data_IF_758016784606
#
_entry.id   IF_758016784606
#
_cell.length_a   1.000
_cell.length_b   1.000
_cell.length_c   1.000
_cell.angle_alpha   90.00
_cell.angle_beta   90.00
_cell.angle_gamma   90.00
#
_symmetry.space_group_name_H-M   'P 1'
#
loop_
_entity.id
_entity.type
_entity.pdbx_description
1 polymer ?
#
# COMPACT_ATOMS: atom_id res chain seq x y z
N UNK A 1 71.78 -20.82 -1.62
CA UNK A 1 70.80 -19.75 -1.38
C UNK A 1 69.52 -20.75 -1.52
N UNK A 2 68.90 -20.39 -0.19
CA UNK A 2 67.76 -20.77 -0.19
C UNK A 2 66.46 -19.79 0.20
N UNK A 3 66.05 -19.29 -1.23
CA UNK A 3 64.49 -18.41 -0.84
C UNK A 3 63.63 -18.97 -0.22
N UNK A 4 62.96 -17.65 0.85
CA UNK A 4 62.20 -18.42 2.16
C UNK A 4 61.11 -17.65 1.19
N UNK A 5 59.79 -18.16 0.85
CA UNK A 5 58.64 -18.02 -0.09
C UNK A 5 57.70 -17.71 1.77
N UNK A 6 57.31 -15.87 1.80
CA UNK A 6 56.60 -15.48 2.81
C UNK A 6 55.22 -15.32 2.51
N UNK A 7 54.52 -16.33 2.77
CA UNK A 7 53.12 -16.33 2.59
C UNK A 7 52.03 -15.38 3.58
N UNK A 8 51.97 -14.19 2.96
CA UNK A 8 50.75 -13.04 4.07
C UNK A 8 49.66 -13.58 3.56
N UNK A 9 49.13 -14.17 4.56
CA UNK A 9 47.58 -14.35 4.54
C UNK A 9 46.85 -13.02 4.81
N UNK A 10 46.00 -12.83 3.50
CA UNK A 10 45.14 -11.61 3.68
C UNK A 10 44.06 -12.01 4.25
N UNK A 11 43.51 -12.28 5.56
CA UNK A 11 42.45 -12.13 6.11
C UNK A 11 41.30 -11.71 5.68
N UNK A 12 40.38 -12.23 5.08
CA UNK A 12 39.54 -11.56 4.41
C UNK A 12 38.39 -11.62 5.79
N UNK A 13 37.76 -10.29 6.12
CA UNK A 13 36.76 -9.98 6.94
C UNK A 13 35.33 -10.41 6.64
N UNK A 14 34.91 -11.27 7.36
CA UNK A 14 33.55 -11.65 6.30
C UNK A 14 32.45 -10.30 6.39
N UNK A 15 31.89 -9.98 5.19
CA UNK A 15 31.25 -8.61 5.33
C UNK A 15 29.99 -9.21 6.25
N UNK A 16 29.57 -8.37 7.76
CA UNK A 16 28.84 -8.32 8.40
C UNK A 16 27.63 -8.47 7.89
N UNK A 17 26.40 -9.19 7.87
CA UNK A 17 25.08 -8.60 7.44
C UNK A 17 24.64 -7.74 7.77
N UNK A 18 23.93 -7.31 6.97
CA UNK A 18 23.39 -5.98 7.17
C UNK A 18 22.39 -6.09 8.22
N UNK A 19 22.57 -5.20 9.41
CA UNK A 19 21.70 -5.16 10.49
C UNK A 19 20.02 -4.87 10.28
N UNK A 20 19.10 -5.54 10.84
CA UNK A 20 17.48 -4.95 10.41
C UNK A 20 17.62 -3.55 10.76
N UNK A 21 16.56 -3.03 9.99
CA UNK A 21 16.61 -1.23 10.93
C UNK A 21 16.10 -1.36 11.88
N UNK A 22 16.09 -0.31 12.65
CA UNK A 22 15.58 -0.10 14.13
C UNK A 22 13.77 0.33 13.92
N UNK A 23 12.92 -0.46 13.86
CA UNK A 23 11.46 0.12 13.35
C UNK A 23 10.67 0.76 14.85
N UNK A 24 9.89 1.97 14.66
CA UNK A 24 8.77 2.59 15.35
C UNK A 24 7.79 1.76 15.55
N UNK A 25 7.32 0.86 14.52
CA UNK A 25 6.28 0.45 14.59
C UNK A 25 5.69 -1.23 15.04
N UNK A 26 4.44 -1.21 15.23
CA UNK A 26 4.45 -2.34 15.95
C UNK A 26 4.76 -3.62 15.28
N UNK A 27 4.47 -3.52 13.87
CA UNK A 27 4.32 -4.86 12.87
C UNK A 27 5.14 -4.34 11.71
N UNK A 28 5.90 -5.01 10.95
CA UNK A 28 6.40 -5.13 9.44
C UNK A 28 6.57 -6.29 8.90
N UNK A 29 6.50 -6.15 7.29
CA UNK A 29 6.71 -6.72 6.70
C UNK A 29 7.32 -6.74 5.46
N UNK A 30 8.86 -6.94 4.97
CA UNK A 30 9.20 -6.71 3.27
C UNK A 30 8.96 -7.90 2.95
N UNK A 31 8.37 -7.82 1.50
CA UNK A 31 8.64 -8.92 0.75
C UNK A 31 9.07 -8.37 -1.03
N UNK A 32 10.17 -9.25 -0.99
CA UNK A 32 10.81 -9.22 -2.56
C UNK A 32 9.39 -9.60 -3.75
N UNK A 33 8.93 -8.46 -4.33
CA UNK A 33 7.84 -8.66 -4.90
C UNK A 33 7.96 -9.83 -6.37
N UNK A 34 9.49 -9.85 -6.73
CA UNK A 34 9.47 -10.96 -8.11
C UNK A 34 9.79 -12.65 -7.25
N UNK A 35 10.49 -12.84 -6.42
CA UNK A 35 10.51 -14.01 -5.61
C UNK A 35 9.31 -14.12 -4.85
N UNK A 36 8.46 -13.10 -3.98
CA UNK A 36 8.00 -13.77 -2.98
C UNK A 36 8.43 -13.96 -1.82
N UNK A 37 9.70 -13.91 -1.45
CA UNK A 37 10.29 -14.16 -0.56
C UNK A 37 10.27 -12.82 0.89
N UNK A 38 9.99 -13.39 2.07
CA UNK A 38 9.92 -12.41 3.03
C UNK A 38 11.66 -12.03 3.00
N UNK A 39 12.07 -11.00 3.25
CA UNK A 39 13.08 -10.12 3.25
C UNK A 39 13.36 -10.15 4.81
N UNK A 40 12.29 -9.48 5.23
CA UNK A 40 12.38 -9.01 6.82
C UNK A 40 10.98 -9.10 7.13
N UNK A 41 10.90 -9.73 8.66
CA UNK A 41 9.38 -9.66 9.10
C UNK A 41 9.54 -9.01 11.12
N UNK A 42 8.35 -8.29 11.25
CA UNK A 42 8.66 -8.14 12.60
C UNK A 42 7.02 -8.22 13.05
N UNK A 43 6.68 -8.85 14.21
CA UNK A 43 5.70 -9.43 14.56
C UNK A 43 4.18 -9.75 13.44
N UNK A 44 4.84 -10.70 12.24
CA UNK A 44 3.73 -10.24 10.57
C UNK A 44 2.66 -10.89 10.82
N UNK A 45 2.49 -12.17 11.98
CA UNK A 45 1.31 -12.87 12.14
C UNK A 45 0.75 -11.89 13.34
N UNK A 46 0.80 -10.75 13.80
CA UNK A 46 0.28 -10.28 14.78
C UNK A 46 -0.94 -9.47 14.74
N UNK A 47 -2.37 -10.00 14.60
CA UNK A 47 -3.46 -9.19 14.28
C UNK A 47 -3.70 -7.55 15.04
N UNK A 48 -3.49 -6.88 13.77
CA UNK A 48 -3.76 -5.48 14.10
C UNK A 48 -4.63 -4.83 13.05
N UNK A 49 -5.54 -3.52 13.45
CA UNK A 49 -5.89 -2.64 12.79
C UNK A 49 -5.43 -2.38 10.97
N UNK A 50 -5.68 -2.75 10.06
CA UNK A 50 -5.06 -2.23 9.04
C UNK A 50 -5.25 -0.57 8.30
N UNK A 51 -5.67 0.05 9.10
CA UNK A 51 -6.00 1.62 8.97
C UNK A 51 -6.03 1.85 7.53
N UNK A 52 -5.64 2.63 7.02
CA UNK A 52 -5.56 3.05 5.92
C UNK A 52 -4.81 1.88 4.37
N UNK A 53 -4.12 0.79 5.11
CA UNK A 53 -3.87 0.17 4.45
C UNK A 53 -5.00 -0.86 3.88
N UNK A 54 -6.21 -0.51 4.39
CA UNK A 54 -7.77 -1.28 4.01
C UNK A 54 -8.00 -0.51 1.78
N UNK A 55 -7.15 0.59 1.58
CA UNK A 55 -7.66 1.20 0.59
C UNK A 55 -6.91 0.52 -0.65
N UNK A 56 -5.63 -0.50 -0.23
CA UNK A 56 -5.08 -1.29 -0.98
C UNK A 56 -5.92 -2.18 -1.57
N UNK A 57 -6.71 -2.49 -0.94
CA UNK A 57 -7.92 -3.63 -1.40
C UNK A 57 -8.86 -2.88 -2.26
N UNK A 58 -9.37 -1.15 -1.55
CA UNK A 58 -10.38 -0.89 -2.79
C UNK A 58 -9.75 -0.68 -4.11
N UNK A 59 -8.30 0.02 -3.95
CA UNK A 59 -7.36 -0.04 -5.35
C UNK A 59 -7.44 -0.87 -6.53
N UNK A 60 -6.86 -2.30 -5.58
CA UNK A 60 -7.32 -3.52 -6.53
C UNK A 60 -8.36 -3.79 -7.06
N UNK A 61 -9.66 -4.16 -6.24
CA UNK A 61 -10.26 -4.02 -6.47
C UNK A 61 -10.92 -3.02 -7.83
N UNK A 62 -11.25 -1.81 -8.06
CA UNK A 62 -11.17 -0.98 -8.73
C UNK A 62 -10.40 -1.17 -10.06
N UNK A 63 -9.19 -1.63 -10.04
CA UNK A 63 -8.33 -2.06 -11.12
C UNK A 63 -8.56 -3.19 -11.80
N UNK A 64 -9.32 -3.81 -11.18
CA UNK A 64 -9.81 -5.45 -11.25
C UNK A 64 -10.97 -4.59 -11.97
N UNK A 65 -11.61 -3.72 -11.49
CA UNK A 65 -12.87 -3.68 -12.74
C UNK A 65 -12.94 -3.43 -14.26
N UNK A 66 -11.72 -2.26 -13.83
CA UNK A 66 -11.23 -1.94 -15.23
C UNK A 66 -12.02 -0.47 -15.29
N UNK A 67 -11.88 0.09 -16.71
CA UNK A 67 -12.64 1.38 -17.13
C UNK A 67 -12.35 2.59 -16.03
N UNK A 68 -11.15 2.69 -15.87
CA UNK A 68 -10.33 3.66 -15.01
C UNK A 68 -10.84 5.21 -15.30
N UNK A 69 -11.06 5.22 -16.61
CA UNK A 69 -11.46 6.64 -17.31
C UNK A 69 -13.02 7.06 -17.43
N UNK A 70 -13.72 5.65 -16.66
CA UNK A 70 -15.17 6.17 -16.97
C UNK A 70 -15.50 7.34 -16.08
N UNK A 71 -16.80 8.02 -16.41
CA UNK A 71 -17.27 9.14 -15.24
C UNK A 71 -18.43 8.69 -14.25
N UNK A 72 -17.96 8.82 -12.93
CA UNK A 72 -18.70 8.60 -11.74
C UNK A 72 -18.93 9.69 -10.99
N UNK A 73 -20.27 9.88 -11.33
CA UNK A 73 -21.10 10.83 -10.38
C UNK A 73 -21.04 10.30 -8.73
N UNK A 74 -20.28 11.91 -7.41
CA UNK A 74 -20.23 11.23 -6.52
C UNK A 74 -21.60 11.18 -5.54
N UNK A 75 -22.07 9.89 -4.96
CA UNK A 75 -23.21 9.98 -4.26
C UNK A 75 -23.28 11.10 -2.83
N UNK A 76 -24.40 11.53 -2.44
CA UNK A 76 -24.18 12.03 -0.81
C UNK A 76 -23.54 11.34 0.24
N UNK A 77 -23.84 9.69 -0.05
CA UNK A 77 -22.97 9.01 1.11
C UNK A 77 -21.40 9.27 1.37
N UNK A 78 -20.59 9.16 0.22
CA UNK A 78 -19.51 9.33 -0.20
C UNK A 78 -19.10 10.68 -0.25
N UNK A 79 -19.70 11.71 -0.18
CA UNK A 79 -19.40 13.16 -0.10
C UNK A 79 -19.52 13.80 1.63
N UNK A 80 -20.45 12.36 2.32
CA UNK A 80 -21.07 12.67 3.93
C UNK A 80 -19.46 12.24 4.43
N UNK A 81 -18.55 11.45 3.93
CA UNK A 81 -17.39 10.91 4.65
C UNK A 81 -16.28 11.90 5.31
N UNK A 82 -16.10 11.81 6.30
CA UNK A 82 -15.17 12.71 6.93
C UNK A 82 -13.91 12.42 7.30
N UNK A 83 -13.00 12.87 8.19
CA UNK A 83 -11.58 13.02 8.73
C UNK A 83 -10.43 13.43 7.08
N UNK A 84 -9.99 12.57 6.71
CA UNK A 84 -9.07 12.86 5.48
C UNK A 84 -10.27 12.56 4.47
N UNK A 85 -10.11 13.88 3.65
CA UNK A 85 -11.27 14.18 2.39
C UNK A 85 -10.44 15.09 1.30
N UNK A 86 -10.73 14.18 0.04
CA UNK A 86 -10.55 15.41 -1.25
C UNK A 86 -11.68 16.45 -1.28
N UNK A 87 -12.44 16.63 -0.21
CA UNK A 87 -13.66 17.91 -0.14
C UNK A 87 -14.16 17.31 -1.03
N UNK A 88 -14.73 16.40 -1.51
CA UNK A 88 -15.98 16.02 -2.74
C UNK A 88 -17.34 16.27 -2.54
N UNK A 89 -18.03 16.92 -3.66
CA UNK A 89 -19.45 17.09 -3.21
C UNK A 89 -19.98 16.03 -3.86
N UNK A 90 -21.97 16.10 -3.39
CA UNK A 90 -22.61 15.21 -3.79
C UNK A 90 -23.26 15.71 -5.55
N UNK A 91 -23.06 15.05 -6.46
CA UNK A 91 -23.74 15.29 -7.78
C UNK A 91 -22.17 15.72 -8.41
N UNK A 92 -21.35 15.93 -8.06
CA UNK A 92 -19.91 16.07 -8.48
C UNK A 92 -19.29 14.97 -9.49
N UNK A 93 -18.83 15.14 -10.59
CA UNK A 93 -18.25 14.57 -11.91
C UNK A 93 -17.32 14.30 -12.05
N UNK A 94 -16.14 12.86 -12.03
CA UNK A 94 -15.08 13.05 -11.72
C UNK A 94 -14.56 11.32 -12.64
N UNK A 95 -13.35 11.67 -13.18
CA UNK A 95 -13.06 10.16 -13.39
C UNK A 95 -12.74 9.50 -12.89
N UNK A 96 -13.11 7.92 -12.86
CA UNK A 96 -12.81 7.08 -11.46
C UNK A 96 -11.18 7.16 -11.07
N UNK A 97 -9.94 7.30 -12.07
CA UNK A 97 -8.63 7.11 -11.85
C UNK A 97 -8.15 8.82 -10.92
N UNK A 98 -9.15 9.71 -10.95
CA UNK A 98 -9.01 10.80 -10.27
C UNK A 98 -9.34 10.54 -8.65
N UNK A 99 -10.30 9.78 -8.81
CA UNK A 99 -11.30 9.31 -7.03
C UNK A 99 -10.24 8.43 -7.19
N UNK A 100 -9.42 7.54 -7.32
CA UNK A 100 -8.66 6.21 -7.09
C UNK A 100 -7.28 7.26 -6.44
N UNK A 101 -7.06 8.08 -7.32
CA UNK A 101 -5.62 8.83 -6.31
C UNK A 101 -5.79 9.45 -5.67
N UNK A 102 -7.22 10.06 -5.65
CA UNK A 102 -7.37 10.83 -3.93
C UNK A 102 -7.55 9.82 -2.89
N UNK A 103 -7.94 8.37 -3.73
CA UNK A 103 -7.91 7.48 -2.07
C UNK A 103 -6.60 7.27 -1.73
N UNK A 104 -5.58 6.84 -2.80
CA UNK A 104 -4.38 6.43 -2.24
C UNK A 104 -3.09 7.45 -2.02
N UNK A 105 -3.09 8.52 -2.94
CA UNK A 105 -1.97 9.37 -2.15
C UNK A 105 -2.67 10.59 -1.14
N UNK A 106 -3.51 11.42 -0.94
CA UNK A 106 -3.93 12.32 0.64
C UNK A 106 -4.65 10.90 1.39
N UNK A 107 -4.81 9.76 1.12
CA UNK A 107 -5.67 8.84 1.69
C UNK A 107 -7.32 8.72 2.35
N UNK A 108 -7.58 9.78 1.24
CA UNK A 108 -8.69 10.36 1.30
C UNK A 108 -9.78 9.26 1.64
N UNK A 109 -10.87 9.30 2.64
CA UNK A 109 -12.17 8.46 2.71
C UNK A 109 -13.02 8.84 1.87
N UNK A 110 -13.56 9.65 1.61
CA UNK A 110 -14.40 10.12 0.92
C UNK A 110 -14.26 9.77 -0.17
N UNK A 111 -13.42 9.34 -1.04
CA UNK A 111 -12.53 9.14 -2.60
C UNK A 111 -12.81 7.17 -2.40
N UNK A 112 -12.23 6.90 -1.31
CA UNK A 112 -12.22 5.49 -1.19
C UNK A 112 -13.89 4.91 -0.88
N UNK A 113 -14.58 5.51 -0.50
CA UNK A 113 -15.93 5.33 -0.51
C UNK A 113 -16.83 5.33 -1.93
N UNK A 114 -16.67 6.75 -2.39
CA UNK A 114 -16.97 6.84 -3.89
C UNK A 114 -16.04 5.70 -4.76
N UNK A 115 -14.68 5.37 -4.85
CA UNK A 115 -14.09 4.29 -5.24
C UNK A 115 -14.62 3.05 -5.27
N UNK A 116 -15.44 2.68 -3.85
CA UNK A 116 -15.93 1.13 -3.31
C UNK A 116 -17.59 0.92 -4.21
N UNK A 117 -18.34 2.33 -4.11
CA UNK A 117 -19.65 2.27 -4.78
C UNK A 117 -19.62 1.90 -6.10
N UNK A 118 -18.61 2.48 -6.73
CA UNK A 118 -18.50 2.67 -8.23
C UNK A 118 -17.77 1.47 -9.05
N UNK A 119 -17.82 0.35 -7.53
CA UNK A 119 -17.00 -1.23 -8.44
C UNK A 119 -18.26 -1.88 -8.12
N UNK A 120 -18.94 -1.64 -6.74
CA UNK A 120 -20.45 -2.36 -6.07
C UNK A 120 -21.57 -2.17 -6.97
N UNK A 121 -21.51 -1.16 -7.89
CA UNK A 121 -22.52 -0.49 -8.42
C UNK A 121 -23.41 -0.15 -7.55
N UNK A 122 -25.10 0.19 -7.68
CA UNK A 122 -25.44 0.74 -6.72
C UNK A 122 -26.24 -0.75 -5.88
N UNK A 123 -25.31 -1.55 -5.26
CA UNK A 123 -25.44 -2.28 -4.56
C UNK A 123 -24.82 -1.72 -3.06
N UNK A 124 -26.33 -1.68 -2.27
CA UNK A 124 -25.75 -0.67 -1.10
C UNK A 124 -25.14 -1.90 -0.77
N UNK A 125 -23.99 -0.75 -0.08
CA UNK A 125 -22.73 -2.15 0.47
C UNK A 125 -23.18 -2.41 1.23
N UNK A 126 -23.31 -3.36 2.15
CA UNK A 126 -23.49 -3.78 3.73
C UNK A 126 -22.01 -3.73 4.31
N UNK A 127 -22.20 -2.34 5.38
CA UNK A 127 -20.81 -2.44 5.57
C UNK A 127 -20.69 -4.00 6.75
#
# INVERSE_FOLDING_TARGET
MVAALVFVAVGQTPAQAPQPPELECGAAVLIDPGTRQFLFEHNADERRFPASLTKMMTALLVAEAGNLHRTVTISERAAAVGETSMNLTEGEQLKLEHILMGALLPSANDAASACAEAVSGDRKSVV
#
